data_IF_155609603142
#
_entry.id   IF_155609603142
#
_cell.length_a   1.000
_cell.length_b   1.000
_cell.length_c   1.000
_cell.angle_alpha   90.00
_cell.angle_beta   90.00
_cell.angle_gamma   90.00
#
_symmetry.space_group_name_H-M   'P 1'
#
loop_
_entity.id
_entity.type
_entity.pdbx_description
1 polymer ?
#
# COMPACT_ATOMS: atom_id res chain seq x y z
N UNK A 1 7.13 20.70 4.53
CA UNK A 1 6.68 21.46 3.79
C UNK A 1 5.99 23.03 3.57
N UNK A 2 6.27 24.22 4.03
CA UNK A 2 5.70 25.50 4.40
C UNK A 2 5.10 25.47 3.55
N UNK A 3 3.80 26.00 3.82
CA UNK A 3 2.23 26.70 2.88
C UNK A 3 1.66 26.08 1.79
N UNK A 4 2.07 24.57 1.76
CA UNK A 4 1.36 23.86 1.28
C UNK A 4 -0.22 24.14 0.94
N UNK A 5 -0.51 23.84 -0.29
CA UNK A 5 -1.65 24.14 -1.20
C UNK A 5 -2.21 22.91 -1.69
N UNK A 6 -3.96 22.73 -2.32
CA UNK A 6 -4.47 21.65 -2.39
C UNK A 6 -3.54 21.57 -4.27
N UNK A 7 -3.39 20.08 -3.71
CA UNK A 7 -2.59 19.47 -5.09
C UNK A 7 -0.96 19.78 -4.92
N UNK A 8 -0.68 20.21 -3.64
CA UNK A 8 0.96 19.86 -3.39
C UNK A 8 1.01 18.19 -2.82
N UNK A 9 2.24 17.66 -3.30
CA UNK A 9 2.46 16.29 -2.94
C UNK A 9 3.73 16.07 -1.85
N UNK A 10 3.63 15.49 -1.33
CA UNK A 10 4.67 14.55 -0.43
C UNK A 10 5.43 12.96 -0.69
N UNK A 11 6.35 13.40 -1.04
CA UNK A 11 6.62 11.74 -1.13
C UNK A 11 7.38 11.06 -0.20
N UNK A 12 6.01 10.26 -0.03
CA UNK A 12 6.35 8.87 1.03
C UNK A 12 7.11 7.81 0.67
N UNK A 13 8.02 7.68 1.20
CA UNK A 13 9.68 6.67 0.59
C UNK A 13 9.26 5.65 1.59
N UNK A 14 8.74 4.23 0.90
CA UNK A 14 8.89 3.10 1.69
C UNK A 14 10.04 1.96 1.41
N UNK A 15 10.98 2.10 2.18
CA UNK A 15 12.15 1.18 1.93
C UNK A 15 12.32 -0.26 1.46
N UNK A 16 10.67 -1.03 2.32
CA UNK A 16 10.64 -2.38 2.53
C UNK A 16 10.22 -2.43 0.67
N UNK A 17 9.93 -1.89 0.66
CA UNK A 17 9.25 -1.65 -0.70
C UNK A 17 9.64 -1.25 -2.13
N UNK A 18 10.86 -0.56 -1.83
CA UNK A 18 11.71 -0.15 -2.90
C UNK A 18 11.06 1.08 -4.21
N UNK A 19 9.66 1.49 -2.61
CA UNK A 19 8.79 2.26 -3.86
C UNK A 19 8.82 3.61 -2.91
N UNK A 20 8.18 4.54 -3.59
CA UNK A 20 7.57 5.95 -3.14
C UNK A 20 6.33 5.95 -3.28
N UNK A 21 5.29 6.57 -2.69
CA UNK A 21 3.97 6.97 -2.89
C UNK A 21 4.08 8.54 -2.81
N UNK A 22 3.35 9.04 -4.02
CA UNK A 22 3.26 10.31 -3.97
C UNK A 22 1.89 10.81 -3.68
N UNK A 23 1.83 11.01 -2.14
CA UNK A 23 0.45 11.38 -1.12
C UNK A 23 0.53 13.01 -1.34
N UNK A 24 -1.04 13.07 -2.38
CA UNK A 24 -1.71 14.71 -2.33
C UNK A 24 -2.58 15.31 -1.56
N UNK A 25 -2.67 16.56 -0.71
CA UNK A 25 -3.20 17.17 -0.79
C UNK A 25 -5.04 17.80 -1.23
N UNK A 26 -5.57 17.02 -0.84
CA UNK A 26 -7.23 17.48 -1.22
C UNK A 26 -8.51 17.93 -0.10
N UNK A 27 -7.97 17.96 1.16
CA UNK A 27 -8.68 18.20 2.00
C UNK A 27 -7.80 18.72 3.28
N UNK A 28 -8.84 19.58 3.79
CA UNK A 28 -8.66 19.95 5.26
C UNK A 28 -9.36 19.73 6.35
N UNK A 29 -8.46 19.10 7.73
CA UNK A 29 -9.09 18.82 8.59
C UNK A 29 -9.21 19.51 10.28
N UNK A 30 -9.79 19.39 11.29
CA UNK A 30 -9.19 19.94 12.59
C UNK A 30 -7.84 18.52 13.12
N UNK A 31 -7.34 19.23 13.72
CA UNK A 31 -6.51 18.62 14.54
C UNK A 31 -6.88 17.86 15.82
N UNK A 32 -6.72 15.93 15.85
CA UNK A 32 -7.32 15.52 16.99
C UNK A 32 -6.54 15.61 18.16
N UNK A 33 -5.09 16.57 18.44
CA UNK A 33 -4.26 16.55 19.08
C UNK A 33 -4.38 18.42 19.69
N UNK A 34 -4.59 19.30 18.87
CA UNK A 34 -4.60 20.67 19.24
C UNK A 34 -5.62 21.06 18.29
N UNK A 35 -7.21 21.35 18.83
CA UNK A 35 -8.29 21.99 18.32
C UNK A 35 -8.23 22.92 17.37
N UNK A 36 -7.30 24.20 17.74
CA UNK A 36 -6.94 25.36 17.23
C UNK A 36 -6.87 25.09 15.84
N UNK A 37 -5.68 23.93 15.27
CA UNK A 37 -4.87 23.37 14.27
C UNK A 37 -5.61 23.01 13.33
N UNK A 38 -5.79 23.79 12.24
CA UNK A 38 -6.71 22.89 10.52
C UNK A 38 -5.43 22.40 10.03
N UNK A 39 -5.45 21.24 9.86
CA UNK A 39 -4.30 20.33 9.14
C UNK A 39 -4.37 20.15 7.52
N UNK A 40 -3.75 20.09 6.91
CA UNK A 40 -4.05 19.49 5.38
C UNK A 40 -3.55 18.42 5.34
N UNK A 41 -4.49 17.56 4.78
CA UNK A 41 -4.38 15.91 4.40
C UNK A 41 -3.76 15.57 3.24
N UNK A 42 -2.66 14.74 3.55
CA UNK A 42 -2.17 14.02 2.49
C UNK A 42 -2.26 12.87 1.96
N UNK A 43 -3.73 12.18 0.96
CA UNK A 43 -3.51 11.15 0.78
C UNK A 43 -3.02 10.30 0.04
N UNK A 44 -2.28 9.06 0.04
CA UNK A 44 -1.86 7.92 -0.57
C UNK A 44 -2.68 7.68 -2.21
N UNK A 45 -1.89 7.92 -3.24
CA UNK A 45 -2.70 6.91 -4.35
C UNK A 45 -3.52 5.47 -4.11
N UNK A 46 -4.86 5.65 -4.86
CA UNK A 46 -5.38 4.55 -4.73
C UNK A 46 -4.81 3.16 -5.34
N UNK A 47 -5.25 2.37 -5.44
CA UNK A 47 -4.21 0.61 -6.00
C UNK A 47 -4.26 0.59 -7.22
N UNK A 48 -5.22 1.30 -8.02
CA UNK A 48 -4.85 2.10 -9.79
C UNK A 48 -4.09 2.60 -10.10
N UNK A 49 -3.52 3.61 -9.12
CA UNK A 49 -2.67 4.81 -9.97
C UNK A 49 -1.41 3.88 -9.58
N UNK A 50 -0.98 2.93 -8.52
CA UNK A 50 0.14 2.28 -8.34
C UNK A 50 0.25 0.98 -9.34
N UNK A 51 -0.65 0.42 -9.78
CA UNK A 51 -0.51 -0.61 -10.84
C UNK A 51 0.52 -0.65 -11.71
N UNK A 52 1.44 -1.06 -11.69
CA UNK A 52 2.33 -1.44 -12.81
C UNK A 52 2.12 -1.84 -14.40
N UNK A 53 1.11 -2.46 -14.22
CA UNK A 53 0.91 -3.47 -15.46
C UNK A 53 0.16 -1.85 -16.43
N UNK A 54 -0.18 -1.28 -15.91
CA UNK A 54 -1.23 -0.04 -16.82
C UNK A 54 -0.49 1.38 -16.88
N UNK A 55 0.35 1.40 -15.53
CA UNK A 55 1.23 3.47 -15.10
C UNK A 55 2.69 3.25 -15.39
N UNK A 56 2.68 4.03 -16.79
CA UNK A 56 4.12 4.02 -17.44
C UNK A 56 4.98 4.32 -15.94
N UNK A 57 4.69 5.07 -15.53
CA UNK A 57 6.07 5.66 -14.16
C UNK A 57 5.68 3.93 -12.44
N UNK A 58 4.60 3.71 -12.87
CA UNK A 58 4.91 2.32 -11.69
C UNK A 58 5.65 1.07 -12.89
N UNK A 59 5.63 1.32 -14.18
CA UNK A 59 6.33 0.08 -14.80
C UNK A 59 8.14 -0.39 -14.48
N UNK A 60 8.64 0.29 -13.48
CA UNK A 60 10.07 0.23 -12.60
C UNK A 60 9.80 -0.63 -11.58
N UNK A 61 8.65 -1.22 -11.40
CA UNK A 61 8.43 -1.85 -10.24
C UNK A 61 7.95 -3.31 -10.45
N UNK A 62 7.84 -3.64 -11.84
CA UNK A 62 7.67 -4.75 -12.54
C UNK A 62 8.96 -5.12 -12.58
N UNK A 63 9.48 -6.78 -12.05
CA UNK A 63 10.41 -7.01 -12.41
C UNK A 63 10.59 -7.78 -13.90
N UNK A 64 11.75 -7.60 -14.86
CA UNK A 64 11.62 -8.36 -15.95
C UNK A 64 11.84 -9.55 -16.01
N UNK A 65 12.06 -10.36 -14.80
CA UNK A 65 12.16 -11.60 -14.98
C UNK A 65 10.74 -12.78 -14.37
N UNK A 66 10.03 -11.63 -14.04
CA UNK A 66 8.68 -12.33 -13.56
C UNK A 66 7.27 -11.37 -14.14
N UNK A 67 6.07 -12.16 -13.98
CA UNK A 67 5.06 -11.41 -14.43
C UNK A 67 4.69 -10.07 -13.41
N UNK A 68 4.61 -9.09 -13.59
CA UNK A 68 3.73 -8.08 -12.85
C UNK A 68 2.59 -8.68 -11.85
N UNK A 69 2.50 -7.89 -10.80
CA UNK A 69 1.71 -8.28 -9.71
C UNK A 69 0.07 -7.80 -10.50
N UNK A 70 -0.74 -8.72 -9.85
CA UNK A 70 -2.00 -8.16 -9.62
C UNK A 70 -2.26 -6.57 -9.49
N UNK A 71 -3.58 -5.74 -9.93
CA UNK A 71 -3.61 -4.63 -9.40
C UNK A 71 -4.08 -4.82 -7.68
N UNK A 72 -3.33 -4.17 -6.90
CA UNK A 72 -3.74 -3.53 -5.66
C UNK A 72 -2.68 -4.57 -5.00
N UNK A 73 -1.93 -5.75 -5.78
CA UNK A 73 -0.72 -6.35 -5.29
C UNK A 73 0.37 -5.48 -5.43
N UNK A 74 1.56 -5.27 -4.22
CA UNK A 74 3.14 -4.49 -4.40
C UNK A 74 3.99 -5.91 -4.38
N UNK A 75 4.80 -6.13 -4.88
CA UNK A 75 5.81 -6.71 -4.08
C UNK A 75 6.82 -6.62 -3.19
N UNK A 76 7.06 -6.85 -2.70
CA UNK A 76 7.90 -6.57 -1.08
C UNK A 76 9.22 -7.01 -1.50
N UNK A 77 8.60 -8.71 -2.21
CA UNK A 77 10.37 -9.49 -2.00
C UNK A 77 11.65 -8.73 -2.77
N UNK A 78 11.43 -8.32 -4.14
CA UNK A 78 12.61 -7.25 -4.57
C UNK A 78 13.80 -6.35 -3.55
N UNK A 79 13.11 -6.40 -2.48
CA UNK A 79 13.80 -4.98 -1.89
C UNK A 79 14.59 -6.23 -0.25
N UNK A 80 13.65 -7.10 -0.07
CA UNK A 80 13.86 -7.70 1.40
C UNK A 80 14.74 -9.00 0.94
N UNK A 81 14.45 -9.33 -0.62
CA UNK A 81 15.90 -10.34 -0.88
C UNK A 81 17.35 -9.83 -1.00
N UNK A 82 17.57 -8.74 -1.09
CA UNK A 82 18.52 -7.63 -0.90
C UNK A 82 19.39 -7.84 0.51
N UNK A 83 18.44 -8.25 1.18
CA UNK A 83 19.10 -8.47 3.07
C UNK A 83 19.31 -9.64 3.15
N UNK A 84 18.83 -11.00 1.89
CA UNK A 84 19.30 -12.16 2.27
C UNK A 84 18.05 -12.80 2.93
N UNK A 85 16.80 -12.47 2.47
CA UNK A 85 15.44 -13.15 2.81
C UNK A 85 15.02 -12.97 1.59
N UNK A 86 14.96 -14.51 1.36
CA UNK A 86 13.92 -14.63 0.03
C UNK A 86 12.78 -15.55 0.64
N UNK A 87 11.69 -14.61 1.27
CA UNK A 87 10.26 -14.90 0.95
C UNK A 87 9.49 -14.51 0.17
N UNK A 88 8.21 -14.91 -0.45
CA UNK A 88 7.39 -14.48 -1.35
C UNK A 88 5.73 -13.93 -0.92
N UNK A 89 6.68 -12.86 0.21
CA UNK A 89 5.59 -11.61 0.85
C UNK A 89 5.49 -9.99 -0.29
N UNK A 90 3.91 -10.10 -0.56
CA UNK A 90 3.45 -8.87 -0.90
C UNK A 90 2.39 -8.20 -0.30
N UNK A 91 2.66 -6.84 -0.28
CA UNK A 91 1.47 -5.69 0.28
C UNK A 91 0.44 -5.57 -0.54
N UNK A 92 -0.70 -5.12 0.15
CA UNK A 92 -2.02 -4.55 0.16
C UNK A 92 -2.60 -3.59 0.64
N UNK A 93 -3.10 -2.86 0.24
CA UNK A 93 -4.14 -2.20 1.28
C UNK A 93 -4.86 -3.27 2.41
N UNK A 94 -5.30 -2.94 3.51
CA UNK A 94 -5.81 -3.36 4.45
C UNK A 94 -7.27 -4.45 3.76
N UNK A 95 -7.32 -4.91 3.96
CA UNK A 95 -8.26 -6.10 3.08
C UNK A 95 -9.00 -6.33 1.75
N UNK A 96 -7.79 -5.73 1.18
CA UNK A 96 -7.43 -6.12 0.13
C UNK A 96 -8.35 -4.93 -0.76
N UNK A 97 -8.08 -3.80 -0.42
CA UNK A 97 -8.67 -2.33 -0.94
C UNK A 97 -8.58 -2.18 -2.19
N UNK A 98 -9.45 -2.18 -2.88
CA UNK A 98 -9.21 -1.56 -4.17
C UNK A 98 -8.15 -2.64 -4.92
N UNK A 99 -8.03 -3.60 -4.75
CA UNK A 99 -7.53 -4.51 -5.79
C UNK A 99 -8.36 -5.48 -6.66
N UNK A 100 -7.73 -6.27 -7.38
CA UNK A 100 -8.39 -6.74 -7.93
C UNK A 100 -9.20 -7.68 -7.20
N UNK A 101 -10.97 -7.82 -7.69
CA UNK A 101 -11.70 -8.47 -6.61
C UNK A 101 -11.94 -9.98 -6.70
N UNK A 102 -10.89 -10.53 -8.03
CA UNK A 102 -10.38 -11.30 -7.86
C UNK A 102 -9.52 -12.29 -6.76
N UNK A 103 -9.24 -11.80 -6.38
CA UNK A 103 -8.07 -11.92 -5.02
C UNK A 103 -8.62 -11.62 -3.89
N UNK A 104 -9.32 -11.17 -3.18
CA UNK A 104 -10.10 -11.30 -2.03
C UNK A 104 -11.78 -12.23 -2.29
N UNK A 105 -12.03 -12.27 -3.46
CA UNK A 105 -13.27 -13.39 -3.56
C UNK A 105 -12.49 -14.48 -3.34
N UNK A 106 -11.56 -14.65 -3.11
CA UNK A 106 -10.73 -16.04 -2.57
C UNK A 106 -10.75 -16.60 -0.78
N UNK A 107 -11.13 -15.36 -0.14
CA UNK A 107 -11.01 -15.76 1.12
C UNK A 107 -12.72 -15.28 1.74
N UNK A 108 -13.08 -16.43 2.34
CA UNK A 108 -14.55 -15.69 3.30
C UNK A 108 -14.21 -15.12 4.37
N UNK A 109 -15.09 -14.21 4.92
CA UNK A 109 -14.74 -13.64 6.15
C UNK A 109 -13.97 -12.30 6.62
N UNK A 110 -13.63 -11.99 5.22
CA UNK A 110 -12.95 -10.64 5.33
C UNK A 110 -14.37 -9.61 5.51
N UNK A 111 -13.69 -8.39 6.24
CA UNK A 111 -14.70 -7.26 6.49
C UNK A 111 -14.51 -6.37 4.75
N UNK A 112 -15.11 -5.70 5.23
CA UNK A 112 -15.60 -4.09 3.83
C UNK A 112 -14.65 -3.16 4.03
N UNK A 113 -13.46 -3.52 3.17
CA UNK A 113 -12.68 -2.13 2.85
C UNK A 113 -13.23 -0.94 3.27
N UNK A 114 -12.57 0.31 4.30
CA UNK A 114 -13.42 1.43 4.44
C UNK A 114 -11.51 2.66 4.23
N UNK A 115 -12.07 3.33 3.40
CA UNK A 115 -10.87 4.25 2.96
C UNK A 115 -10.65 5.40 3.78
N UNK A 116 -11.28 5.63 4.92
CA UNK A 116 -10.75 6.68 5.87
C UNK A 116 -9.85 5.85 6.58
N UNK A 117 -10.39 4.12 7.06
CA UNK A 117 -10.03 3.64 8.11
C UNK A 117 -8.62 2.36 7.64
N UNK A 118 -8.89 2.58 6.45
CA UNK A 118 -7.55 1.75 5.82
C UNK A 118 -6.70 2.12 4.36
N UNK A 119 -7.21 3.48 4.52
CA UNK A 119 -6.04 4.49 3.74
C UNK A 119 -4.79 5.30 4.30
N UNK A 120 -3.79 5.12 3.50
CA UNK A 120 -2.54 5.82 3.79
C UNK A 120 -2.80 7.40 4.10
N UNK A 121 -3.00 8.25 5.03
CA UNK A 121 -3.06 9.65 4.65
C UNK A 121 -1.91 10.24 5.90
N UNK A 122 -1.71 11.26 5.62
CA UNK A 122 -0.70 12.15 6.82
C UNK A 122 -1.05 13.88 7.01
N UNK A 123 -1.06 14.50 8.06
CA UNK A 123 -2.21 15.33 8.42
C UNK A 123 -0.88 16.57 8.49
N UNK A 124 -0.70 17.56 8.19
CA UNK A 124 0.62 18.33 7.79
C UNK A 124 -0.07 19.94 8.12
N UNK A 125 0.53 20.18 9.40
CA UNK A 125 0.13 21.76 9.60
C UNK A 125 1.03 22.47 8.73
N UNK A 126 0.18 23.36 8.15
CA UNK A 126 0.75 24.34 6.57
C UNK A 126 1.66 25.19 7.05
N UNK A 127 1.70 25.74 8.22
CA UNK A 127 2.63 27.05 8.43
C UNK A 127 4.38 26.47 8.50
N UNK A 128 4.48 25.51 9.58
CA UNK A 128 5.21 25.02 9.90
C UNK A 128 5.77 23.77 8.91
N UNK A 129 4.91 23.19 8.15
CA UNK A 129 4.89 21.92 7.82
C UNK A 129 5.14 20.69 8.79
N UNK A 130 4.97 20.91 9.68
CA UNK A 130 5.43 19.77 10.43
C UNK A 130 4.05 18.79 10.85
N UNK A 131 4.70 17.19 10.68
CA UNK A 131 3.03 15.96 10.44
C UNK A 131 2.97 15.98 11.89
N UNK A 132 1.96 16.13 11.98
CA UNK A 132 1.10 16.03 13.30
C UNK A 132 0.30 14.33 13.64
N UNK A 133 0.08 14.01 12.53
CA UNK A 133 -0.37 12.65 12.51
C UNK A 133 -0.30 12.27 11.48
N UNK A 134 0.45 10.84 11.33
CA UNK A 134 0.92 9.66 10.24
C UNK A 134 -0.50 8.86 10.56
N UNK A 135 -1.26 8.34 9.33
CA UNK A 135 -1.53 7.08 9.74
C UNK A 135 -1.02 5.83 8.41
N UNK A 136 -0.55 5.39 8.17
CA UNK A 136 0.53 3.90 7.73
C UNK A 136 -0.45 2.47 7.69
N UNK A 137 -1.19 2.74 7.01
CA UNK A 137 -1.73 1.13 6.74
C UNK A 137 -1.36 0.09 5.65
N UNK A 138 -1.28 -0.74 5.72
CA UNK A 138 -0.83 -2.09 5.16
C UNK A 138 -0.93 -3.74 5.47
N UNK A 139 -1.61 -4.16 4.50
CA UNK A 139 -1.16 -5.61 4.90
C UNK A 139 -0.39 -6.71 4.05
N UNK A 140 0.25 -7.27 4.71
CA UNK A 140 1.01 -8.49 4.56
C UNK A 140 0.60 -9.13 4.36
N UNK A 141 0.32 -10.14 2.91
CA UNK A 141 0.25 -11.25 2.24
C UNK A 141 1.47 -11.97 1.55
N UNK A 142 1.13 -13.76 1.83
CA UNK A 142 2.18 -14.61 1.62
C UNK A 142 1.89 -15.41 -0.09
N UNK A 143 2.45 -15.15 -0.80
CA UNK A 143 2.44 -15.70 -2.15
C UNK A 143 2.41 -16.84 -2.00
N UNK A 144 1.28 -17.80 -1.97
CA UNK A 144 1.45 -19.46 -2.04
C UNK A 144 0.94 -20.04 -4.03
N UNK A 145 1.72 -20.66 -4.54
CA UNK A 145 1.24 -21.20 -5.77
C UNK A 145 1.69 -22.60 -5.85
N UNK A 146 0.63 -23.20 -6.30
CA UNK A 146 1.19 -24.96 -6.30
C UNK A 146 2.11 -25.16 -7.51
N UNK A 147 3.40 -24.95 -6.70
CA UNK A 147 4.75 -25.82 -7.16
C UNK A 147 5.13 -26.95 -7.61
N UNK A 148 6.05 -27.44 -8.08
CA UNK A 148 6.78 -28.61 -8.23
C UNK A 148 7.03 -28.98 -6.37
N UNK A 149 6.69 -28.32 -5.53
CA UNK A 149 6.75 -28.58 -3.89
C UNK A 149 5.92 -29.30 -3.49
N UNK A 150 6.01 -30.89 -2.89
CA UNK A 150 4.81 -31.49 -2.55
C UNK A 150 4.18 -31.22 -1.39
N UNK A 151 4.59 -30.04 -0.67
CA UNK A 151 3.72 -29.37 0.03
C UNK A 151 2.58 -28.46 -0.25
N UNK A 152 2.58 -27.91 -1.95
CA UNK A 152 1.45 -27.32 -1.77
C UNK A 152 1.32 -27.98 -3.23
N UNK A 153 1.25 -28.90 -3.23
CA UNK A 153 0.47 -30.19 -4.42
C UNK A 153 -1.45 -30.57 -4.10
N UNK A 154 -1.62 -30.05 -5.10
CA UNK A 154 -3.16 -29.89 -5.10
C UNK A 154 -3.84 -28.93 -4.52
N UNK A 155 -2.73 -27.71 -4.57
CA UNK A 155 -3.61 -26.15 -3.85
C UNK A 155 -4.86 -26.09 -4.89
N UNK A 156 -5.38 -25.34 -4.59
CA UNK A 156 -6.38 -24.74 -5.87
C UNK A 156 -5.80 -23.39 -6.23
N UNK A 157 -4.47 -23.39 -5.58
CA UNK A 157 -4.25 -21.61 -6.03
C UNK A 157 -3.51 -21.31 -7.65
N UNK A 158 -2.98 -20.00 -7.79
CA UNK A 158 -2.36 -19.23 -6.46
C UNK A 158 -3.15 -18.35 -5.49
N UNK A 159 -2.11 -17.79 -4.58
CA UNK A 159 -3.30 -17.24 -3.69
C UNK A 159 -2.08 -16.52 -2.73
N UNK A 160 -2.54 -14.81 -2.62
CA UNK A 160 -1.90 -13.93 -1.86
C UNK A 160 -3.10 -14.01 -0.39
N UNK A 161 -2.18 -15.00 0.38
CA UNK A 161 -2.82 -15.38 1.52
C UNK A 161 -2.36 -14.13 2.70
N UNK A 162 -3.13 -13.19 2.92
CA UNK A 162 -3.70 -12.30 4.40
C UNK A 162 -3.04 -12.77 5.37
N UNK A 163 -1.89 -12.51 6.05
CA UNK A 163 -1.23 -12.50 7.24
C UNK A 163 -1.89 -11.88 8.49
N UNK A 164 -0.95 -10.75 8.23
CA UNK A 164 -1.87 -9.55 8.78
C UNK A 164 -2.03 -8.07 8.14
N UNK A 165 -2.55 -6.89 8.83
CA UNK A 165 -2.44 -5.73 8.59
C UNK A 165 -1.85 -5.01 9.21
N UNK A 166 -1.17 -3.69 9.15
CA UNK A 166 -0.20 -3.31 10.29
C UNK A 166 -0.83 -1.65 10.12
N UNK A 167 -1.06 -1.22 11.25
CA UNK A 167 -1.54 0.30 11.45
C UNK A 167 0.20 1.41 12.21
N UNK A 168 0.45 2.29 11.63
CA UNK A 168 1.31 2.71 12.29
C UNK A 168 1.58 4.89 11.70
#
# INVERSE_FOLDING_TARGET
MPDPRFGSTIDLQMPELCRKMILTANETVPSSVVPELTLMKFVAPEAAELDSTTHWNNRMYCRDDKACTPLGILAMESCIAKRGVTVPIYVSFPYFMDADPRISARFEGLPKPNKEKHGIHMLVEPNTGIVLEAYVRFQLNLFMANTNDKRYKNMAGPYYFPIAWVEG
#
